data_IF_867886576750
#
_entry.id   IF_867886576750
#
_cell.length_a   1.000
_cell.length_b   1.000
_cell.length_c   1.000
_cell.angle_alpha   90.00
_cell.angle_beta   90.00
_cell.angle_gamma   90.00
#
_symmetry.space_group_name_H-M   'P 1'
#
loop_
_entity.id
_entity.type
_entity.pdbx_description
1 polymer ?
#
# COMPACT_ATOMS: atom_id res chain seq x y z
N UNK A 1 -12.75 10.68 20.62
CA UNK A 1 -11.69 9.34 19.98
C UNK A 1 -12.97 8.61 19.16
N UNK A 2 -13.70 8.86 19.24
CA UNK A 2 -14.58 7.91 18.45
C UNK A 2 -14.82 8.18 17.30
N UNK A 3 -15.28 9.67 16.55
CA UNK A 3 -15.49 10.25 15.08
C UNK A 3 -14.40 9.58 14.44
N UNK A 4 -12.89 9.96 14.68
CA UNK A 4 -11.65 9.76 14.12
C UNK A 4 -11.93 8.15 13.41
N UNK A 5 -12.01 7.05 14.14
CA UNK A 5 -12.06 6.18 14.14
C UNK A 5 -13.04 5.33 13.19
N UNK A 6 -14.28 6.15 12.79
CA UNK A 6 -15.20 6.03 11.97
C UNK A 6 -14.54 5.98 10.49
N UNK A 7 -13.46 7.33 9.85
CA UNK A 7 -12.86 7.39 8.89
C UNK A 7 -11.67 7.26 8.91
N UNK A 8 -10.80 6.15 9.59
CA UNK A 8 -9.47 5.45 9.61
C UNK A 8 -9.58 4.40 8.93
N UNK A 9 -8.69 4.41 7.80
CA UNK A 9 -8.33 3.62 6.46
C UNK A 9 -8.15 2.42 7.07
N UNK A 10 -7.06 2.01 8.76
CA UNK A 10 -6.51 1.03 9.20
C UNK A 10 -7.66 0.22 9.67
N UNK A 11 -8.33 1.22 10.39
CA UNK A 11 -10.08 0.01 10.73
C UNK A 11 -10.69 -0.43 9.40
N UNK A 12 -10.63 0.66 8.66
CA UNK A 12 -11.50 0.16 7.40
C UNK A 12 -10.65 -1.32 6.92
N UNK A 13 -9.89 -1.67 6.23
CA UNK A 13 -8.83 -2.05 6.13
C UNK A 13 -9.36 -3.87 6.55
N UNK A 14 -9.06 -3.91 7.91
CA UNK A 14 -9.55 -5.44 8.47
C UNK A 14 -10.81 -6.34 8.27
N UNK A 15 -11.54 -5.31 7.40
CA UNK A 15 -12.82 -5.79 7.25
C UNK A 15 -13.03 -6.26 5.68
N UNK A 16 -11.76 -6.18 4.98
CA UNK A 16 -11.45 -6.35 3.15
C UNK A 16 -11.29 -7.77 3.27
N UNK A 17 -12.18 -8.19 2.10
CA UNK A 17 -12.63 -9.84 1.97
C UNK A 17 -12.10 -10.34 0.38
N UNK A 18 -11.72 -8.76 -0.33
CA UNK A 18 -11.57 -9.35 -1.81
C UNK A 18 -9.80 -9.13 -1.36
N UNK A 19 -9.41 -9.15 -2.84
CA UNK A 19 -7.72 -9.40 -3.17
C UNK A 19 -7.03 -7.78 -2.75
N UNK A 20 -6.19 -7.51 -2.56
CA UNK A 20 -5.31 -6.40 -2.17
C UNK A 20 -3.92 -6.26 -2.65
N UNK A 21 -3.86 -5.06 -3.51
CA UNK A 21 -2.53 -5.45 -3.58
C UNK A 21 -2.06 -3.89 -3.13
N UNK A 22 -0.79 -3.74 -2.37
CA UNK A 22 -0.23 -2.70 -1.54
C UNK A 22 1.14 -2.11 -1.78
N UNK A 23 1.66 -0.69 -2.18
CA UNK A 23 2.67 -0.31 -1.73
C UNK A 23 3.10 0.96 -0.87
N UNK A 24 3.60 0.33 0.36
CA UNK A 24 3.66 1.47 1.09
C UNK A 24 4.91 1.94 0.71
N UNK A 25 5.45 2.85 1.14
CA UNK A 25 6.39 3.48 1.14
C UNK A 25 7.60 3.89 2.28
N UNK A 26 8.51 3.69 2.04
CA UNK A 26 9.84 4.11 3.37
C UNK A 26 9.85 5.76 4.04
N UNK A 27 10.15 6.42 2.22
CA UNK A 27 10.00 7.71 2.55
C UNK A 27 8.88 8.21 1.69
N UNK A 28 8.06 9.52 2.54
CA UNK A 28 7.09 9.91 1.90
C UNK A 28 6.92 11.32 2.87
N UNK A 29 6.88 12.71 2.10
CA UNK A 29 7.12 13.44 2.54
C UNK A 29 5.62 14.31 3.47
N UNK A 30 4.30 13.12 2.30
CA UNK A 30 3.30 13.61 2.42
C UNK A 30 2.40 12.81 3.24
N UNK A 31 2.73 11.54 3.22
CA UNK A 31 1.72 10.36 3.91
C UNK A 31 3.06 9.77 4.78
N UNK A 32 3.04 10.20 6.18
CA UNK A 32 3.86 9.60 6.70
C UNK A 32 4.17 7.79 7.02
N UNK A 33 5.71 6.92 6.41
CA UNK A 33 4.99 5.85 6.59
C UNK A 33 4.50 4.65 7.53
N UNK A 34 4.49 5.09 8.70
CA UNK A 34 3.79 4.62 9.75
C UNK A 34 2.21 4.39 9.56
N UNK A 35 1.51 5.69 9.15
CA UNK A 35 -0.04 5.38 8.61
C UNK A 35 0.27 4.63 7.33
N UNK A 36 0.92 4.50 6.10
CA UNK A 36 0.86 3.43 5.48
C UNK A 36 0.76 2.24 5.80
N UNK A 37 2.01 2.08 6.83
CA UNK A 37 2.07 0.95 7.08
C UNK A 37 1.00 -0.07 7.82
N UNK A 38 0.25 0.91 8.85
CA UNK A 38 -0.83 0.68 9.40
C UNK A 38 -1.94 -0.12 8.81
N UNK A 39 -2.44 0.73 7.66
CA UNK A 39 -3.19 0.19 6.90
C UNK A 39 -2.74 -1.34 5.71
N UNK A 40 -1.99 -1.58 5.69
CA UNK A 40 -1.11 -2.81 5.24
C UNK A 40 -1.22 -3.40 5.62
N UNK A 41 -0.55 -3.16 7.19
CA UNK A 41 -0.72 -4.20 8.15
C UNK A 41 -1.89 -4.59 8.70
N UNK A 42 -2.94 -3.81 8.52
CA UNK A 42 -4.24 -4.37 9.22
C UNK A 42 -5.00 -5.03 7.92
N UNK A 43 -4.96 -5.30 7.06
CA UNK A 43 -5.60 -6.23 5.48
C UNK A 43 -5.38 -7.45 5.91
N UNK A 44 -6.11 -8.52 5.81
CA UNK A 44 -6.02 -9.58 5.60
C UNK A 44 -5.18 -10.48 4.87
N UNK A 45 -5.02 -11.74 4.69
CA UNK A 45 -3.97 -12.35 4.39
C UNK A 45 -4.00 -12.82 2.47
N UNK A 46 -5.62 -12.16 2.31
CA UNK A 46 -5.51 -12.16 0.66
C UNK A 46 -4.99 -10.63 -0.06
N UNK A 47 -3.58 -10.79 0.24
CA UNK A 47 -2.71 -9.27 0.17
C UNK A 47 -1.67 -9.36 -0.48
N UNK A 48 -1.04 -8.76 -1.72
CA UNK A 48 0.47 -8.58 -1.75
C UNK A 48 1.04 -7.47 -1.86
N UNK A 49 2.21 -7.08 -0.95
CA UNK A 49 2.52 -6.04 -0.67
C UNK A 49 4.13 -6.17 -1.09
N UNK A 50 4.23 -5.01 -2.11
CA UNK A 50 5.48 -3.88 -2.39
C UNK A 50 6.31 -2.64 -1.85
N UNK A 51 7.47 -2.93 -1.19
CA UNK A 51 8.02 -1.49 -0.78
C UNK A 51 8.38 -0.71 -1.34
N UNK A 52 7.52 0.51 -1.66
CA UNK A 52 8.21 1.30 -2.34
C UNK A 52 9.80 2.02 -1.71
N UNK A 53 10.58 2.89 -2.49
CA UNK A 53 11.54 3.61 -1.86
C UNK A 53 11.25 4.52 -1.15
N UNK A 54 10.54 5.53 -2.19
CA UNK A 54 9.39 6.72 -1.95
C UNK A 54 8.09 6.97 -2.55
N UNK A 55 7.98 7.69 -1.46
CA UNK A 55 6.25 7.71 -2.41
C UNK A 55 6.05 9.50 -2.13
N UNK A 56 5.79 9.90 -3.31
CA UNK A 56 5.67 11.97 -2.99
C UNK A 56 6.91 12.42 -3.20
N UNK A 57 8.09 11.60 -3.74
CA UNK A 57 9.13 12.68 -4.11
C UNK A 57 9.78 12.18 -4.82
N UNK A 58 10.56 12.49 -5.85
CA UNK A 58 11.25 11.66 -7.35
C UNK A 58 12.78 11.70 -6.76
N UNK A 59 13.25 10.58 -7.33
CA UNK A 59 14.09 9.79 -7.07
C UNK A 59 14.83 9.02 -8.13
N UNK A 60 16.60 8.88 -8.56
CA UNK A 60 16.65 8.34 -9.44
C UNK A 60 15.92 7.11 -9.85
N UNK A 61 15.65 5.61 -9.41
CA UNK A 61 15.39 4.50 -9.94
C UNK A 61 13.79 5.02 -9.98
N UNK A 62 12.91 5.78 -9.85
CA UNK A 62 11.71 6.00 -9.53
C UNK A 62 10.79 5.15 -10.90
N UNK A 63 11.22 5.39 -12.32
CA UNK A 63 10.76 5.02 -13.24
C UNK A 63 10.87 3.45 -13.30
N UNK A 64 11.89 2.58 -13.17
CA UNK A 64 12.04 1.27 -12.81
C UNK A 64 11.01 0.26 -11.90
N UNK A 65 11.47 1.63 -11.00
CA UNK A 65 10.21 0.49 -9.49
C UNK A 65 9.16 0.64 -9.83
N UNK A 66 8.48 1.79 -10.65
CA UNK A 66 7.33 2.09 -10.98
C UNK A 66 6.54 0.92 -12.27
N UNK A 67 7.84 0.60 -13.11
CA UNK A 67 7.60 -0.12 -13.89
C UNK A 67 7.28 -1.56 -12.74
N UNK A 68 7.93 -2.04 -12.28
CA UNK A 68 8.47 -3.37 -11.42
C UNK A 68 7.24 -3.42 -10.55
N UNK A 69 6.60 -2.88 -10.19
CA UNK A 69 5.49 -2.74 -9.58
C UNK A 69 4.18 -2.78 -10.30
N UNK A 70 4.51 -2.02 -11.30
CA UNK A 70 3.11 -2.33 -11.91
C UNK A 70 3.45 -4.01 -12.97
N UNK A 71 4.11 -3.95 -13.08
CA UNK A 71 4.37 -5.72 -13.34
C UNK A 71 3.98 -6.78 -12.16
N UNK A 72 4.29 -6.16 -11.27
CA UNK A 72 3.66 -7.41 -10.05
C UNK A 72 2.17 -7.09 -9.62
N UNK A 73 1.84 -5.80 -9.82
CA UNK A 73 0.45 -5.81 -10.04
C UNK A 73 -0.15 -6.72 -10.84
N UNK A 74 0.06 -6.82 -12.43
CA UNK A 74 -0.41 -6.98 -13.17
C UNK A 74 -0.61 -8.66 -12.55
N UNK A 75 0.18 -9.15 -12.69
CA UNK A 75 0.21 -10.32 -12.61
C UNK A 75 0.36 -10.88 -11.18
N UNK A 76 -0.47 -10.44 -9.95
CA UNK A 76 -1.25 -10.22 -8.63
C UNK A 76 -2.81 -10.80 -9.31
N UNK A 77 -3.29 -10.05 -9.96
CA UNK A 77 -4.55 -10.10 -10.73
C UNK A 77 -4.82 -10.71 -11.99
N UNK A 78 -3.60 -11.40 -12.55
CA UNK A 78 -3.99 -11.90 -14.00
C UNK A 78 -4.95 -13.23 -13.08
N UNK A 79 -6.20 -13.47 -14.14
CA UNK A 79 -6.81 -14.69 -13.80
C UNK A 79 -6.25 -16.29 -14.26
N UNK A 80 -6.59 -16.88 -13.08
CA UNK A 80 -5.78 -18.79 -13.12
C UNK A 80 -6.56 -19.32 -14.37
#
# INVERSE_FOLDING_TARGET
MTTLAYYDAATAASRIEIPIFGAPALFDPKVPPSGQFAVTNALPQNRQIRILQAGHFSYPDQAQEDADIREALLTWFEPA
#
